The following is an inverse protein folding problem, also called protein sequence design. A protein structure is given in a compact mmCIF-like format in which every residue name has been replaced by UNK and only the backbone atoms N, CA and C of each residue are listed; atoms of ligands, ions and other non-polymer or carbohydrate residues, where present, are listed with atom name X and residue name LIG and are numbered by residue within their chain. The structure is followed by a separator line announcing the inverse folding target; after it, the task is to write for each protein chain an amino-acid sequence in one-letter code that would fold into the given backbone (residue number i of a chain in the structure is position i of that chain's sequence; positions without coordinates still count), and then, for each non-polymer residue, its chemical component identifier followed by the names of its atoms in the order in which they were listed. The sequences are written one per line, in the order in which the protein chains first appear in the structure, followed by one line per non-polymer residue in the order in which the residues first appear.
data_IF_551881254532
#
_entry.id   IF_551881254532
#
_cell.length_a   1.000
_cell.length_b   1.000
_cell.length_c   1.000
_cell.angle_alpha   90.00
_cell.angle_beta   90.00
_cell.angle_gamma   90.00
#
_symmetry.space_group_name_H-M   'P 1'
#
loop_
_entity.id
_entity.type
_entity.pdbx_description
1 polymer ?
#
# COMPACT_ATOMS: atom_id res chain seq x y z
N UNK A 1 10.84 0.48 -30.53
CA UNK A 1 10.34 1.97 -29.73
C UNK A 1 8.82 1.40 -29.25
N UNK A 2 7.74 1.42 -30.13
CA UNK A 2 6.48 1.45 -29.38
C UNK A 2 6.29 -0.09 -28.39
N UNK A 3 6.82 -1.23 -28.29
CA UNK A 3 6.70 -1.74 -26.99
C UNK A 3 7.15 -1.68 -25.83
N UNK A 4 8.64 -0.47 -25.77
CA UNK A 4 8.87 0.14 -24.65
C UNK A 4 7.61 1.25 -23.80
N UNK A 5 7.48 2.23 -24.84
CA UNK A 5 6.44 3.33 -24.51
C UNK A 5 5.32 2.17 -23.45
N UNK A 6 4.37 1.45 -24.00
CA UNK A 6 3.45 0.67 -23.53
C UNK A 6 3.74 -0.13 -22.05
N UNK A 7 5.11 -0.16 -21.95
CA UNK A 7 5.00 -1.35 -20.71
C UNK A 7 5.76 -0.21 -19.68
N UNK A 8 6.08 1.32 -20.23
CA UNK A 8 6.22 2.32 -19.33
C UNK A 8 5.26 2.90 -18.86
N UNK A 9 3.96 3.22 -19.86
CA UNK A 9 2.14 3.23 -19.45
C UNK A 9 1.97 2.64 -18.35
N UNK A 10 1.85 1.28 -18.78
CA UNK A 10 1.30 0.42 -17.79
C UNK A 10 2.16 0.25 -16.17
N UNK A 11 3.28 0.23 -16.09
CA UNK A 11 4.42 0.48 -14.97
C UNK A 11 3.73 1.92 -14.12
N UNK A 12 3.45 2.90 -14.54
CA UNK A 12 3.42 4.40 -14.30
C UNK A 12 1.76 4.27 -13.60
N UNK A 13 1.27 3.56 -14.55
CA UNK A 13 -0.44 3.50 -14.35
C UNK A 13 -0.49 2.79 -12.73
N UNK A 14 0.04 1.47 -13.08
CA UNK A 14 0.37 -0.01 -12.23
C UNK A 14 0.49 1.16 -10.61
N UNK A 15 1.66 2.04 -10.58
CA UNK A 15 2.40 2.98 -9.32
C UNK A 15 1.40 3.80 -8.90
N UNK A 16 0.19 4.53 -9.67
CA UNK A 16 -0.81 5.47 -8.86
C UNK A 16 -1.84 4.55 -9.03
N UNK A 17 -1.92 3.24 -9.04
CA UNK A 17 -3.84 2.20 -8.56
C UNK A 17 -2.75 1.73 -7.08
N UNK A 18 -1.51 1.85 -6.99
CA UNK A 18 -0.86 1.35 -5.98
C UNK A 18 -0.97 2.58 -4.83
N UNK A 19 -0.65 3.48 -5.28
CA UNK A 19 -0.52 4.87 -4.41
C UNK A 19 -1.93 4.94 -3.66
N UNK A 20 -3.04 5.15 -4.84
CA UNK A 20 -4.21 5.34 -4.32
C UNK A 20 -5.09 4.15 -2.92
N UNK A 21 -4.64 3.13 -3.50
CA UNK A 21 -5.00 1.63 -2.96
C UNK A 21 -4.33 2.08 -0.98
N UNK A 22 -3.06 2.99 -1.04
CA UNK A 22 -2.21 2.59 0.04
C UNK A 22 -2.78 4.25 0.85
N UNK A 23 -3.17 5.10 0.25
CA UNK A 23 -4.25 6.30 0.49
C UNK A 23 -4.99 5.67 1.01
N UNK A 24 -5.90 5.40 0.70
CA UNK A 24 -7.52 4.53 0.81
C UNK A 24 -6.85 3.68 1.82
N UNK A 25 -6.11 2.80 2.47
CA UNK A 25 -5.85 2.41 3.21
C UNK A 25 -5.36 2.86 4.88
N UNK A 26 -4.82 3.91 4.55
CA UNK A 26 -4.55 5.37 5.60
C UNK A 26 -5.84 5.71 6.02
N UNK A 27 -6.56 6.23 5.37
CA UNK A 27 -7.64 6.73 5.42
C UNK A 27 -8.79 5.57 5.75
N UNK A 28 -8.95 4.22 5.79
CA UNK A 28 -9.70 3.69 6.27
C UNK A 28 -9.04 3.36 7.74
N UNK A 29 -7.75 2.60 7.78
CA UNK A 29 -6.94 2.71 9.90
C UNK A 29 -7.49 3.62 10.47
N UNK A 30 -7.47 5.22 9.46
CA UNK A 30 -8.32 6.28 10.39
C UNK A 30 -9.43 5.91 11.29
N UNK A 31 -10.68 5.50 10.29
CA UNK A 31 -11.50 5.67 10.45
C UNK A 31 -12.28 4.36 11.17
N UNK A 32 -11.39 3.35 11.09
CA UNK A 32 -11.44 2.59 12.32
C UNK A 32 -10.96 2.58 13.75
N UNK A 33 -10.08 3.34 13.87
CA UNK A 33 -9.75 3.88 14.64
C UNK A 33 -10.67 4.82 15.79
N UNK A 34 -11.34 5.67 14.94
CA UNK A 34 -12.39 6.06 15.52
C UNK A 34 -13.75 5.62 15.75
N UNK A 35 -14.19 4.70 15.27
CA UNK A 35 -14.88 4.14 15.08
C UNK A 35 -15.00 2.98 16.74
N UNK A 36 -13.32 2.10 16.45
CA UNK A 36 -13.40 1.49 17.58
C UNK A 36 -13.02 2.48 19.20
N UNK A 37 -12.48 3.43 19.39
CA UNK A 37 -12.93 4.46 20.05
C UNK A 37 -14.48 5.16 20.98
N UNK A 38 -15.32 5.26 19.51
CA UNK A 38 -16.56 5.20 19.73
C UNK A 38 -17.35 3.86 20.39
N UNK A 39 -16.64 2.74 20.14
CA UNK A 39 -17.51 1.73 20.46
C UNK A 39 -17.11 1.69 21.85
N UNK A 40 -15.79 1.79 22.11
CA UNK A 40 -15.25 1.33 23.79
C UNK A 40 -15.97 2.66 24.23
N UNK A 41 -15.89 3.97 24.57
CA UNK A 41 -16.52 5.27 25.25
C UNK A 41 -17.50 4.82 25.74
N UNK A 42 -18.69 4.39 24.61
CA UNK A 42 -20.01 3.82 24.80
C UNK A 42 -20.56 2.91 25.71
N UNK A 43 -19.57 1.80 25.49
CA UNK A 43 -19.29 0.37 26.36
C UNK A 43 -18.83 1.23 27.88
N UNK A 44 -18.39 1.58 27.59
CA UNK A 44 -18.03 2.79 29.37
C UNK A 44 -18.86 2.94 29.99
N UNK A 45 -19.43 4.09 29.10
CA UNK A 45 -20.73 4.95 29.54
C UNK A 45 -21.81 3.87 30.08
N UNK A 46 -21.91 2.74 29.11
CA UNK A 46 -23.16 1.80 29.50
C UNK A 46 -22.72 1.05 31.26
N UNK A 47 -21.59 0.47 31.11
CA UNK A 47 -20.86 -0.07 32.14
C UNK A 47 -21.09 0.56 33.50
N UNK A 48 -20.73 2.16 33.19
CA UNK A 48 -20.38 3.10 34.60
C UNK A 48 -22.22 3.68 34.69
N UNK A 49 -23.20 3.56 34.29
CA UNK A 49 -24.77 3.38 34.19
C UNK A 49 -25.39 2.30 34.92
N UNK A 50 -24.88 0.89 34.33
CA UNK A 50 -24.94 -0.46 34.73
C UNK A 50 -24.42 -0.20 36.00
N UNK A 51 -24.08 0.13 37.35
CA UNK A 51 -24.21 -0.01 38.35
C UNK A 51 -23.31 -1.08 39.14
N UNK A 52 -23.40 -2.70 38.26
CA UNK A 52 -22.76 -3.41 38.52
C UNK A 52 -23.78 -4.59 38.21
N UNK A 53 -23.36 -6.24 38.47
CA UNK A 53 -23.85 -7.28 38.13
C UNK A 53 -25.27 -7.40 39.30
N UNK A 54 -24.39 -6.79 40.82
CA UNK A 54 -25.13 -7.25 41.98
C UNK A 54 -25.94 -6.25 43.01
N UNK A 55 -26.08 -5.06 41.56
CA UNK A 55 -27.30 -3.50 42.63
C UNK A 55 -28.74 -4.04 42.18
N UNK A 56 -29.43 -4.15 42.45
CA UNK A 56 -30.72 -4.69 42.56
C UNK A 56 -31.25 -3.02 42.00
N UNK A 57 -31.16 -2.13 42.06
CA UNK A 57 -31.57 -0.84 41.22
C UNK A 57 -31.52 -1.20 39.84
N UNK A 58 -29.59 -1.69 39.52
CA UNK A 58 -28.96 -2.11 37.80
C UNK A 58 -30.15 -3.30 37.46
N UNK A 59 -30.35 -3.96 37.86
CA UNK A 59 -31.01 -5.35 37.66
C UNK A 59 -32.81 -4.99 36.96
N UNK A 60 -33.64 -4.31 37.78
CA UNK A 60 -34.39 -3.67 37.59
C UNK A 60 -34.99 -2.84 36.29
N UNK A 61 -33.47 -2.23 35.93
CA UNK A 61 -33.32 -0.97 34.95
C UNK A 61 -32.63 -2.16 33.94
N UNK A 62 -32.60 -2.99 33.67
CA UNK A 62 -32.03 -4.00 32.71
C UNK A 62 -30.47 -4.38 32.82
N UNK A 63 -29.91 -3.99 33.60
CA UNK A 63 -28.60 -4.44 34.13
C UNK A 63 -27.88 -5.87 32.86
N UNK A 64 -28.72 -6.95 32.87
CA UNK A 64 -28.18 -7.93 32.17
C UNK A 64 -28.59 -7.94 30.29
N UNK A 65 -29.20 -6.51 29.95
CA UNK A 65 -28.97 -6.33 28.47
C UNK A 65 -27.93 -5.68 28.51
N UNK A 66 -27.82 -4.46 29.09
CA UNK A 66 -26.64 -3.58 29.02
C UNK A 66 -25.38 -4.68 29.49
N UNK A 67 -25.31 -5.31 30.08
CA UNK A 67 -24.19 -5.84 29.97
C UNK A 67 -23.94 -6.45 28.85
N UNK A 68 -24.89 -7.36 28.11
CA UNK A 68 -24.96 -7.67 26.63
C UNK A 68 -24.43 -7.08 25.66
N UNK A 69 -24.71 -5.52 25.70
CA UNK A 69 -24.91 -4.85 24.91
C UNK A 69 -22.83 -3.89 24.64
N UNK A 70 -22.36 -4.48 26.24
CA UNK A 70 -21.05 -4.12 26.70
C UNK A 70 -20.30 -4.81 25.83
N UNK A 71 -20.69 -6.40 25.96
CA UNK A 71 -19.72 -7.00 26.04
C UNK A 71 -19.80 -7.24 24.14
N UNK A 72 -20.94 -6.90 23.64
CA UNK A 72 -20.92 -7.27 22.06
C UNK A 72 -19.93 -5.57 21.20
N UNK A 73 -20.46 -4.65 22.28
CA UNK A 73 -19.72 -3.68 21.65
C UNK A 73 -17.74 -3.86 21.83
N UNK A 74 -17.55 -3.95 22.93
CA UNK A 74 -15.89 -4.72 23.26
C UNK A 74 -15.41 -5.73 22.13
N UNK A 75 -16.60 -6.65 21.57
CA UNK A 75 -15.88 -7.76 21.12
C UNK A 75 -15.56 -7.29 19.41
N UNK A 76 -16.82 -6.05 19.01
CA UNK A 76 -16.94 -5.41 17.93
C UNK A 76 -15.59 -4.69 17.53
N UNK A 77 -15.35 -4.01 19.21
CA UNK A 77 -13.93 -3.06 18.72
C UNK A 77 -12.45 -3.87 18.81
N UNK A 78 -12.41 -5.21 18.94
CA UNK A 78 -11.16 -5.76 19.38
C UNK A 78 -11.59 -6.67 17.57
N UNK A 79 -12.56 -6.77 16.90
CA UNK A 79 -12.54 -7.21 15.53
C UNK A 79 -11.89 -6.16 14.51
N UNK A 80 -12.18 -5.17 15.25
CA UNK A 80 -11.96 -3.32 14.46
C UNK A 80 -10.28 -3.49 14.84
N UNK A 81 -10.04 -3.49 15.65
CA UNK A 81 -8.13 -3.70 16.14
C UNK A 81 -7.67 -4.59 15.05
N UNK A 82 -8.09 -5.74 14.96
CA UNK A 82 -7.75 -6.93 14.41
C UNK A 82 -7.09 -6.40 12.83
N UNK A 83 -8.56 -6.26 12.30
CA UNK A 83 -8.58 -5.67 11.08
C UNK A 83 -7.59 -3.96 10.77
N UNK A 84 -7.43 -3.40 11.77
CA UNK A 84 -6.74 -2.38 11.41
C UNK A 84 -5.12 -2.99 11.53
N UNK A 85 -4.44 -3.86 12.00
CA UNK A 85 -3.51 -4.73 11.81
C UNK A 85 -3.08 -5.02 10.62
N UNK A 86 -4.22 -6.10 9.64
CA UNK A 86 -4.31 -6.61 8.98
C UNK A 86 -3.71 -5.91 7.91
N UNK A 87 -4.91 -4.73 7.83
CA UNK A 87 -4.95 -3.46 7.15
C UNK A 87 -2.75 -2.73 6.83
N UNK A 88 -2.40 -2.36 7.97
CA UNK A 88 -1.34 -2.32 7.94
C UNK A 88 -0.27 -3.21 7.75
N UNK A 89 -0.40 -4.46 8.23
CA UNK A 89 0.97 -5.16 8.38
C UNK A 89 0.84 -6.08 6.85
N UNK A 90 -0.50 -6.84 6.74
CA UNK A 90 -0.54 -7.35 5.64
C UNK A 90 -0.88 -6.80 4.23
N UNK A 91 -1.46 -5.58 4.06
CA UNK A 91 -2.00 -4.64 2.70
C UNK A 91 -1.07 -4.10 2.79
N UNK A 92 -0.23 -3.15 3.76
CA UNK A 92 0.35 -1.71 3.22
C UNK A 92 1.84 -2.68 3.33
N UNK A 93 1.63 -3.23 4.45
CA UNK A 93 3.71 -3.20 3.86
C UNK A 93 3.83 -4.07 2.55
N UNK A 94 3.00 -5.12 2.30
CA UNK A 94 3.17 -5.53 0.94
C UNK A 94 3.27 -4.58 -0.15
N UNK A 95 2.01 -3.98 -0.01
CA UNK A 95 2.29 -2.52 -1.04
C UNK A 95 3.68 -2.08 -1.09
N UNK A 96 3.46 -0.99 -0.14
CA UNK A 96 4.79 -0.36 0.30
C UNK A 96 6.61 -1.47 -0.30
N UNK A 97 6.10 -2.47 0.06
CA UNK A 97 7.45 -3.40 -1.14
C UNK A 97 7.30 -3.62 -2.28
N UNK A 98 6.29 -3.56 -2.72
CA UNK A 98 6.48 -3.61 -3.43
C UNK A 98 6.20 -2.52 -4.86
N UNK A 99 5.98 -1.35 -4.45
CA UNK A 99 6.42 -0.04 -4.64
C UNK A 99 7.76 0.38 -4.75
N UNK A 100 8.33 0.01 -3.87
CA UNK A 100 10.04 0.65 -3.71
C UNK A 100 10.68 -0.41 -4.24
N UNK A 101 10.82 -1.65 -4.04
CA UNK A 101 11.57 -2.69 -4.16
C UNK A 101 11.36 -3.36 -5.65
N UNK A 102 10.34 -3.90 -6.00
CA UNK A 102 9.72 -4.62 -7.32
C UNK A 102 9.77 -3.33 -8.42
N UNK A 103 8.56 -2.37 -8.30
CA UNK A 103 9.02 -1.68 -9.34
C UNK A 103 9.68 -0.52 -9.62
N UNK A 104 10.74 -0.20 -8.26
CA UNK A 104 12.00 0.44 -8.38
C UNK A 104 13.15 -0.11 -9.02
N UNK A 105 13.46 -1.83 -9.10
CA UNK A 105 14.18 -2.46 -9.44
C UNK A 105 14.10 -2.43 -10.91
N UNK A 106 12.89 -2.87 -11.44
CA UNK A 106 12.28 -2.40 -12.93
C UNK A 106 12.85 -1.56 -13.06
N UNK A 107 12.45 -0.26 -12.98
CA UNK A 107 12.69 1.14 -13.44
C UNK A 107 14.17 1.10 -13.43
N UNK A 108 14.88 0.54 -12.66
CA UNK A 108 16.30 0.86 -12.58
C UNK A 108 17.18 -0.24 -13.57
N UNK A 109 16.93 -1.52 -13.59
CA UNK A 109 17.49 -2.38 -14.92
C UNK A 109 16.83 -1.88 -15.75
N UNK A 110 15.82 -1.15 -16.30
CA UNK A 110 15.26 -0.64 -17.57
C UNK A 110 16.35 0.72 -17.88
N UNK A 111 16.75 1.74 -17.11
CA UNK A 111 17.65 2.44 -17.10
C UNK A 111 18.91 2.18 -17.20
N UNK A 112 19.27 0.83 -17.54
CA UNK A 112 20.89 0.40 -17.94
C UNK A 112 21.00 -0.12 -18.95
N UNK A 113 19.37 -0.58 -19.22
CA UNK A 113 19.58 -1.73 -20.52
C UNK A 113 18.94 0.00 -21.22
N UNK A 114 18.81 0.68 -21.60
CA UNK A 114 18.74 1.77 -22.64
C UNK A 114 19.77 2.64 -22.50
N UNK A 115 20.67 2.77 -21.47
CA UNK A 115 21.72 3.22 -21.26
C UNK A 115 23.18 2.25 -22.48
N UNK A 116 22.85 0.83 -22.33
CA UNK A 116 23.13 -0.27 -22.72
C UNK A 116 23.37 -0.17 -24.64
N UNK A 117 21.56 -0.01 -24.71
CA UNK A 117 21.32 0.37 -26.44
C UNK A 117 21.76 1.67 -26.60
N UNK A 118 21.86 2.79 -25.88
CA UNK A 118 22.64 4.09 -26.71
C UNK A 118 23.60 3.88 -26.69
N UNK A 119 24.67 3.47 -25.83
CA UNK A 119 26.39 3.23 -26.78
C UNK A 119 26.18 2.31 -27.61
N UNK A 120 25.43 1.19 -27.24
CA UNK A 120 25.57 0.36 -28.82
C UNK A 120 25.54 0.79 -30.06
N UNK A 121 24.03 1.84 -30.19
CA UNK A 121 23.68 2.31 -31.32
C UNK A 121 25.17 3.38 -31.41
N UNK A 122 25.39 4.49 -30.73
CA UNK A 122 26.98 4.93 -30.94
C UNK A 122 28.00 4.61 -31.13
N UNK A 123 28.03 3.28 -30.64
CA UNK A 123 29.55 2.70 -31.67
C UNK A 123 29.04 2.02 -32.54
N UNK A 124 27.92 1.64 -32.94
CA UNK A 124 27.83 1.16 -34.53
C UNK A 124 28.03 2.50 -35.57
N UNK A 125 27.32 3.53 -34.86
CA UNK A 125 27.23 5.13 -36.10
C UNK A 125 28.90 5.20 -35.79
N UNK A 126 29.79 5.20 -34.95
CA UNK A 126 31.20 5.75 -35.07
C UNK A 126 31.94 4.44 -35.89
N UNK A 127 31.45 3.67 -36.18
CA UNK A 127 32.25 2.36 -37.16
C UNK A 127 32.03 2.71 -38.56
N UNK A 128 30.64 3.71 -38.67
CA UNK A 128 30.10 4.07 -40.29
C UNK A 128 30.64 5.28 -40.92
N UNK A 129 32.47 5.63 -40.17
CA UNK A 129 33.39 6.07 -40.84
C UNK A 129 33.97 5.38 -41.66
N UNK A 130 33.88 5.81 -43.46
CA UNK A 130 34.65 5.14 -44.40
C UNK A 130 36.21 5.07 -43.96
N UNK A 131 36.76 4.27 -43.67
CA UNK A 131 38.33 3.91 -43.98
C UNK A 131 38.76 4.61 -45.21
N UNK A 132 39.38 5.59 -45.55
CA UNK A 132 40.07 5.82 -46.87
C UNK A 132 41.17 5.07 -46.94
N UNK A 133 41.16 3.74 -47.53
CA UNK A 133 42.61 3.60 -47.86
C UNK A 133 43.13 4.87 -48.80
N UNK A 134 43.89 5.14 -48.61
CA UNK A 134 45.20 6.10 -49.52
C UNK A 134 45.44 4.71 -50.62
N UNK A 135 45.02 5.22 -51.86
CA UNK A 135 45.33 4.41 -53.08
C UNK A 135 46.85 4.69 -53.49
N UNK A 136 47.85 3.27 -53.03
CA UNK A 136 48.99 2.62 -53.58
C UNK A 136 49.10 3.17 -54.77
N UNK A 137 49.40 3.67 -56.01
CA UNK A 137 50.16 3.45 -57.61
C UNK A 137 51.72 3.82 -57.60
N UNK A 138 52.06 2.96 -57.88
CA UNK A 138 53.12 2.42 -58.46
C UNK A 138 53.03 2.29 -59.99
N UNK A 139 54.22 3.20 -60.80
CA UNK A 139 55.40 3.99 -60.42
C UNK A 139 55.49 5.50 -60.83
#
# INVERSE_FOLDING_TARGET
MGQLFSLEETTDELRDRCQKLYNGCKKFMTALGEAYNGEVTFADSLEAFGGGQDDPVSVSIGGPVITKFITTLRELASFKELLRSQVEHVLIDRLTEFMNIDLQDTKDSRRRYDKAVQSYDQCQSDNSFPFVMPDYVYP
#
